data_IF_970103241540
#
_entry.id   IF_970103241540
#
_cell.length_a   1.000
_cell.length_b   1.000
_cell.length_c   1.000
_cell.angle_alpha   90.00
_cell.angle_beta   90.00
_cell.angle_gamma   90.00
#
_symmetry.space_group_name_H-M   'P 1'
#
loop_
_entity.id
_entity.type
_entity.pdbx_description
1 polymer ?
#
# COMPACT_ATOMS: atom_id res chain seq x y z
N UNK A 1 -62.64 -21.80 5.15
CA UNK A 1 -61.39 -21.89 4.45
C UNK A 1 -60.75 -20.59 4.41
N UNK A 2 -59.95 -20.33 4.98
CA UNK A 2 -58.92 -19.09 5.05
C UNK A 2 -58.04 -19.03 4.41
N UNK A 3 -57.36 -18.75 3.07
CA UNK A 3 -56.32 -18.60 2.77
C UNK A 3 -55.33 -17.59 3.01
N UNK A 4 -54.53 -17.98 3.93
CA UNK A 4 -53.45 -17.11 4.69
C UNK A 4 -52.47 -16.80 2.99
N UNK A 5 -52.56 -15.53 2.45
CA UNK A 5 -51.70 -14.86 1.61
C UNK A 5 -49.80 -14.79 2.38
N UNK A 6 -49.10 -15.55 2.38
CA UNK A 6 -47.89 -15.47 3.00
C UNK A 6 -47.16 -14.29 1.92
N UNK A 7 -47.35 -12.87 2.49
CA UNK A 7 -46.02 -11.94 1.69
C UNK A 7 -44.78 -12.51 2.12
N UNK A 8 -43.88 -12.87 1.34
CA UNK A 8 -42.38 -12.74 1.56
C UNK A 8 -41.96 -11.07 1.32
N UNK A 9 -41.98 -10.58 2.15
CA UNK A 9 -40.96 -8.84 1.91
C UNK A 9 -39.68 -9.91 1.97
N UNK A 10 -39.22 -9.25 0.31
CA UNK A 10 -37.63 -10.03 0.43
C UNK A 10 -36.94 -8.41 0.12
N UNK A 11 -36.24 -8.82 2.13
CA UNK A 11 -36.29 -7.57 1.85
C UNK A 11 -34.38 -7.69 1.65
N UNK A 12 -34.22 -6.95 -0.30
CA UNK A 12 -33.18 -6.67 -0.81
C UNK A 12 -32.48 -5.62 0.15
N UNK A 13 -31.63 -6.04 0.88
CA UNK A 13 -30.43 -5.78 1.44
C UNK A 13 -30.05 -5.08 0.25
N UNK A 14 -29.94 -4.10 0.10
CA UNK A 14 -29.07 -3.75 -0.97
C UNK A 14 -27.84 -3.11 -0.20
N UNK A 15 -26.55 -4.21 -0.88
CA UNK A 15 -25.63 -4.05 -0.59
C UNK A 15 -25.26 -2.71 -0.61
N UNK A 16 -24.89 -1.95 0.16
CA UNK A 16 -24.28 -0.59 0.28
C UNK A 16 -22.53 -0.92 -0.25
N UNK A 17 -22.69 -1.21 -1.19
CA UNK A 17 -20.84 -0.96 -1.52
C UNK A 17 -20.74 0.45 -1.20
N UNK A 18 -19.87 0.78 -0.60
CA UNK A 18 -19.42 2.13 -0.34
C UNK A 18 -18.63 2.07 -1.71
N UNK A 19 -18.54 2.09 -3.01
CA UNK A 19 -18.03 2.35 -4.09
C UNK A 19 -17.58 3.77 -4.03
N UNK A 20 -16.05 3.36 -3.39
CA UNK A 20 -14.86 4.82 -3.95
C UNK A 20 -15.35 4.59 -5.38
N UNK A 21 -15.51 5.07 -6.00
CA UNK A 21 -15.28 5.32 -7.44
C UNK A 21 -13.98 5.24 -7.90
N UNK A 22 -13.18 4.36 -8.20
CA UNK A 22 -11.58 4.67 -8.50
C UNK A 22 -11.66 5.98 -9.16
N UNK A 23 -10.22 6.96 -8.85
CA UNK A 23 -10.51 8.26 -9.76
C UNK A 23 -9.90 7.79 -11.09
N UNK A 24 -10.73 7.48 -12.30
CA UNK A 24 -10.42 6.91 -13.39
C UNK A 24 -9.58 8.26 -13.91
N UNK A 25 -8.88 8.30 -14.77
CA UNK A 25 -8.12 8.85 -15.25
C UNK A 25 -8.78 8.93 -16.86
N UNK A 26 -9.44 9.21 -17.56
CA UNK A 26 -9.73 8.59 -18.59
C UNK A 26 -10.51 10.28 -19.23
N UNK A 27 -10.29 9.89 -20.71
CA UNK A 27 -10.47 10.92 -21.62
C UNK A 27 -9.32 11.70 -21.38
N UNK A 28 -10.48 13.61 -21.85
CA UNK A 28 -9.04 14.87 -21.83
C UNK A 28 -8.21 14.71 -20.61
N UNK A 29 -9.02 14.12 -19.39
CA UNK A 29 -8.38 14.36 -18.40
C UNK A 29 -7.30 13.59 -17.75
N UNK A 30 -7.40 12.37 -18.30
CA UNK A 30 -6.04 11.68 -18.58
C UNK A 30 -4.89 11.80 -19.24
N UNK A 31 -5.31 12.47 -20.70
CA UNK A 31 -4.60 13.53 -21.12
C UNK A 31 -3.74 14.28 -20.43
N UNK A 32 -4.37 15.42 -20.22
CA UNK A 32 -3.93 16.80 -19.38
C UNK A 32 -2.63 16.20 -18.51
N UNK A 33 -3.05 15.22 -17.70
CA UNK A 33 -1.92 14.62 -16.50
C UNK A 33 -1.16 14.47 -17.07
N UNK A 34 -1.03 12.85 -18.17
CA UNK A 34 0.07 12.63 -18.69
C UNK A 34 0.68 13.71 -20.02
N UNK A 35 0.25 14.61 -20.32
CA UNK A 35 1.49 16.01 -20.77
C UNK A 35 1.71 16.53 -19.51
N UNK A 36 1.25 17.00 -18.77
CA UNK A 36 1.53 17.38 -17.00
C UNK A 36 2.88 16.28 -16.77
N UNK A 37 2.66 15.21 -16.51
CA UNK A 37 3.69 14.53 -15.88
C UNK A 37 5.37 14.53 -17.02
N UNK A 38 5.37 15.15 -18.07
CA UNK A 38 6.25 15.30 -19.26
C UNK A 38 7.06 16.57 -18.74
N UNK A 39 6.50 17.49 -17.67
CA UNK A 39 6.96 18.89 -17.45
C UNK A 39 8.13 18.67 -16.27
N UNK A 40 8.02 17.11 -15.86
CA UNK A 40 9.29 16.60 -14.61
C UNK A 40 9.59 15.66 -14.84
N UNK A 41 11.39 15.39 -14.63
CA UNK A 41 11.59 14.46 -15.03
C UNK A 41 12.04 13.93 -13.48
N UNK A 42 11.76 14.15 -12.27
CA UNK A 42 11.60 14.05 -10.89
C UNK A 42 10.59 12.76 -10.24
N UNK A 43 11.27 11.87 -9.62
CA UNK A 43 10.96 10.72 -9.02
C UNK A 43 10.75 10.68 -7.78
N UNK A 44 10.10 9.67 -7.22
CA UNK A 44 10.35 9.62 -5.62
C UNK A 44 9.57 8.62 -4.74
N UNK A 45 10.63 8.09 -4.31
CA UNK A 45 10.10 6.69 -3.84
C UNK A 45 10.18 6.82 -2.33
N UNK A 46 8.73 6.05 -1.76
CA UNK A 46 8.43 6.35 -0.37
C UNK A 46 8.76 4.90 0.12
N UNK A 47 9.38 4.55 1.22
CA UNK A 47 9.86 3.73 1.79
C UNK A 47 9.17 3.54 3.64
N UNK A 48 8.38 2.29 3.24
CA UNK A 48 8.03 1.59 4.82
C UNK A 48 8.28 0.23 4.97
N UNK A 49 7.77 0.01 6.56
CA UNK A 49 8.56 -1.74 6.26
C UNK A 49 6.97 -2.03 6.59
N UNK A 50 5.67 -1.78 6.59
CA UNK A 50 4.46 -2.20 6.13
C UNK A 50 3.51 -2.11 5.20
N UNK A 51 2.51 -2.40 5.01
CA UNK A 51 1.33 -1.48 4.40
C UNK A 51 1.17 -0.43 4.70
N UNK A 52 1.04 -0.03 6.17
CA UNK A 52 0.01 0.96 6.46
C UNK A 52 0.94 2.64 7.13
N UNK A 53 2.72 1.75 6.99
CA UNK A 53 3.65 3.12 7.72
C UNK A 53 3.50 4.29 6.01
N UNK A 54 2.87 4.00 4.88
CA UNK A 54 2.81 5.16 4.29
C UNK A 54 1.80 6.26 4.51
N UNK A 55 2.53 7.57 4.08
CA UNK A 55 2.12 8.81 4.22
C UNK A 55 0.98 8.95 3.04
N UNK A 56 -0.35 8.61 2.61
CA UNK A 56 -0.99 8.50 1.57
C UNK A 56 -1.37 9.86 1.27
N UNK A 57 -1.14 11.15 1.88
CA UNK A 57 -1.30 12.03 1.43
C UNK A 57 -0.10 12.57 0.69
N UNK A 58 0.75 12.80 1.27
CA UNK A 58 2.68 12.91 0.41
C UNK A 58 2.64 11.94 -0.61
N UNK A 59 1.96 10.77 -0.55
CA UNK A 59 2.19 10.21 -1.86
C UNK A 59 1.16 10.65 -3.06
N UNK A 60 0.17 10.68 -2.83
CA UNK A 60 -0.37 11.54 -3.54
C UNK A 60 -0.32 12.80 -3.87
N UNK A 61 0.25 13.29 -2.95
CA UNK A 61 0.84 14.98 -3.75
C UNK A 61 1.60 14.91 -4.76
N UNK A 62 2.69 13.85 -4.83
CA UNK A 62 4.07 13.59 -5.50
C UNK A 62 3.29 13.23 -6.93
N UNK A 63 2.61 11.82 -6.48
CA UNK A 63 2.08 11.78 -7.64
C UNK A 63 0.93 12.39 -8.84
N UNK A 64 0.14 12.60 -7.80
CA UNK A 64 -1.25 13.74 -8.73
C UNK A 64 -0.98 15.73 -8.60
N UNK A 65 -0.48 15.60 -7.43
CA UNK A 65 -0.12 17.14 -7.72
C UNK A 65 0.99 17.58 -7.97
N UNK A 66 2.19 16.47 -8.27
CA UNK A 66 3.47 17.14 -8.55
C UNK A 66 3.22 17.09 -9.79
N UNK A 67 2.78 15.52 -10.32
CA UNK A 67 2.79 14.82 -11.82
C UNK A 67 4.45 13.97 -11.66
N UNK A 68 4.74 13.88 -10.51
CA UNK A 68 6.01 13.10 -10.41
C UNK A 68 5.99 11.70 -10.71
N UNK A 69 6.79 10.94 -11.13
CA UNK A 69 6.79 9.50 -11.05
C UNK A 69 7.30 8.93 -9.46
N UNK A 70 5.65 8.25 -9.09
CA UNK A 70 5.62 8.21 -7.85
C UNK A 70 5.77 6.58 -7.03
N UNK A 71 6.82 6.21 -6.41
CA UNK A 71 6.72 4.68 -5.72
C UNK A 71 6.35 4.56 -4.75
N UNK A 72 5.94 3.47 -3.96
CA UNK A 72 5.83 3.04 -2.53
C UNK A 72 6.64 1.80 -2.68
N UNK A 73 7.54 1.97 -1.65
CA UNK A 73 8.01 0.63 -1.39
C UNK A 73 7.37 -0.43 0.18
N UNK A 74 7.04 -0.82 0.33
CA UNK A 74 6.47 -1.91 1.54
C UNK A 74 7.68 -3.14 1.70
N UNK A 75 8.51 -3.09 2.76
CA UNK A 75 9.23 -3.90 2.98
C UNK A 75 8.47 -5.58 3.43
N UNK A 76 7.54 -5.24 3.75
CA UNK A 76 6.55 -6.68 3.74
C UNK A 76 5.34 -6.44 3.47
N UNK A 77 4.19 -7.39 3.15
CA UNK A 77 2.74 -7.54 3.54
C UNK A 77 1.58 -7.37 4.22
N UNK A 78 2.38 -7.10 5.52
CA UNK A 78 1.84 -7.18 6.34
C UNK A 78 0.73 -8.36 7.39
N UNK A 79 1.45 -9.64 6.92
CA UNK A 79 0.80 -10.78 7.26
C UNK A 79 1.51 -11.10 8.50
N UNK A 80 2.21 -10.42 9.23
CA UNK A 80 1.85 -10.78 10.84
C UNK A 80 1.03 -9.70 11.29
N UNK A 81 0.62 -8.54 11.02
CA UNK A 81 -0.48 -7.61 11.56
C UNK A 81 -1.63 -8.51 11.67
N UNK A 82 -2.60 -7.44 12.90
CA UNK A 82 -3.77 -7.47 12.96
C UNK A 82 -4.97 -7.82 11.54
N UNK A 83 -6.21 -8.25 11.95
CA UNK A 83 -7.15 -7.66 11.33
C UNK A 83 -8.39 -8.03 11.90
N UNK A 84 -8.86 -6.42 11.95
CA UNK A 84 -9.71 -6.15 12.47
C UNK A 84 -11.40 -5.84 12.18
N UNK A 85 -11.17 -6.38 10.92
CA UNK A 85 -12.33 -6.45 9.81
C UNK A 85 -12.68 -7.86 9.75
N UNK A 86 -11.99 -8.51 9.91
CA UNK A 86 -12.20 -10.17 9.30
C UNK A 86 -11.67 -11.26 10.24
N UNK A 87 -11.19 -12.09 9.72
CA UNK A 87 -10.95 -13.54 10.11
C UNK A 87 -9.28 -13.95 9.92
N UNK A 88 -9.52 -13.30 8.58
CA UNK A 88 -8.20 -13.85 7.55
C UNK A 88 -6.72 -13.10 8.36
N UNK A 89 -5.43 -14.06 8.89
CA UNK A 89 -4.18 -13.80 9.24
C UNK A 89 -3.51 -14.31 8.79
N UNK A 90 -2.08 -14.60 9.04
CA UNK A 90 -0.86 -14.68 8.18
C UNK A 90 -1.11 -14.54 6.60
N UNK A 91 -0.79 -15.49 5.79
CA UNK A 91 -0.37 -15.70 4.42
C UNK A 91 -2.24 -15.03 3.94
N UNK A 92 -2.73 -15.16 4.43
CA UNK A 92 -3.98 -14.57 3.82
C UNK A 92 -4.41 -13.27 3.87
N UNK A 93 -4.14 -12.65 5.74
CA UNK A 93 -3.81 -11.18 5.37
C UNK A 93 -2.75 -10.01 4.65
N UNK A 94 -2.00 -11.43 4.68
CA UNK A 94 -0.61 -10.64 3.48
C UNK A 94 -1.63 -10.57 2.23
N UNK A 95 -2.64 -11.74 1.94
CA UNK A 95 -2.81 -11.70 0.24
C UNK A 95 -3.79 -10.29 0.18
N UNK A 96 -4.43 -10.15 1.19
CA UNK A 96 -5.74 -9.16 1.20
C UNK A 96 -4.59 -7.65 1.08
N UNK A 97 -3.98 -7.56 2.23
CA UNK A 97 -3.23 -6.28 2.09
C UNK A 97 -2.68 -6.00 1.12
N UNK A 98 -2.31 -6.75 0.41
CA UNK A 98 -1.16 -6.43 -0.99
C UNK A 98 -2.77 -6.21 -1.82
N UNK A 99 -3.42 -6.39 -1.82
CA UNK A 99 -5.19 -6.44 -2.89
C UNK A 99 -5.16 -5.04 -2.53
N UNK A 100 -5.31 -4.65 -1.06
CA UNK A 100 -5.80 -3.24 -0.52
C UNK A 100 -4.61 -2.01 -1.39
N UNK A 101 -3.56 -2.08 -1.17
CA UNK A 101 -1.99 -1.85 -1.37
C UNK A 101 -2.24 -1.15 -3.06
N UNK A 102 -2.49 -1.88 -3.63
CA UNK A 102 -2.47 -2.20 -5.19
C UNK A 102 -3.65 -1.46 -5.41
N UNK A 103 -4.58 -1.54 -4.89
CA UNK A 103 -6.53 -0.53 -4.64
C UNK A 103 -5.52 0.72 -4.41
N UNK A 104 -4.28 1.05 -3.66
CA UNK A 104 -4.46 2.52 -3.03
C UNK A 104 -3.61 3.09 -4.37
N UNK A 105 -2.96 1.82 -4.84
CA UNK A 105 -2.33 2.62 -5.97
C UNK A 105 -2.96 3.31 -7.52
N UNK A 106 -4.22 2.61 -7.26
CA UNK A 106 -5.06 3.38 -8.45
C UNK A 106 -5.61 4.62 -7.99
N UNK A 107 -6.02 5.12 -6.65
CA UNK A 107 -6.63 6.16 -6.56
C UNK A 107 -5.42 6.94 -6.49
N UNK A 108 -4.30 6.76 -5.68
CA UNK A 108 -2.81 8.00 -5.29
C UNK A 108 -2.25 8.09 -6.98
N UNK A 109 -1.98 6.78 -8.16
CA UNK A 109 -1.32 6.96 -9.02
C UNK A 109 0.15 6.49 -9.37
N UNK A 110 0.42 6.02 -7.82
CA UNK A 110 1.86 6.05 -7.51
C UNK A 110 1.82 4.53 -7.98
N UNK A 111 3.47 4.01 -7.89
CA UNK A 111 3.90 2.38 -8.46
C UNK A 111 4.13 1.70 -6.69
N UNK A 112 3.49 0.73 -7.00
CA UNK A 112 3.89 -0.32 -5.52
C UNK A 112 4.81 -1.32 -5.95
N UNK A 113 5.62 -1.63 -5.33
CA UNK A 113 6.97 -2.53 -4.61
C UNK A 113 7.03 -3.15 -3.47
N UNK A 114 7.63 -4.13 -3.56
CA UNK A 114 7.29 -5.18 -2.32
C UNK A 114 8.91 -5.80 -2.70
N UNK A 115 9.42 -5.77 -1.20
CA UNK A 115 10.61 -7.13 -0.91
C UNK A 115 10.34 -8.63 -0.43
N UNK A 116 10.88 -9.22 -0.11
CA UNK A 116 10.56 -10.56 -0.14
C UNK A 116 10.36 -10.86 1.18
N UNK A 117 10.31 -9.81 2.54
CA UNK A 117 10.72 -9.70 3.75
C UNK A 117 9.04 -10.29 3.90
N UNK A 118 8.94 -11.41 5.17
CA UNK A 118 7.70 -11.89 5.89
C UNK A 118 7.62 -11.51 6.63
N UNK A 119 6.49 -10.56 7.01
CA UNK A 119 6.23 -10.08 8.70
C UNK A 119 5.68 -11.15 9.64
N UNK A 120 6.63 -11.13 10.42
CA UNK A 120 6.76 -11.93 11.66
C UNK A 120 6.25 -11.36 12.78
N UNK A 121 5.11 -10.41 12.69
CA UNK A 121 4.45 -9.53 13.65
C UNK A 121 5.35 -8.63 14.27
N UNK A 122 4.97 -8.17 15.27
CA UNK A 122 5.78 -7.08 16.29
C UNK A 122 7.41 -7.36 17.44
N UNK A 123 8.05 -6.45 16.58
CA UNK A 123 9.37 -6.89 17.03
C UNK A 123 9.54 -5.33 17.90
N UNK A 124 10.64 -5.80 18.98
CA UNK A 124 11.14 -4.45 19.80
C UNK A 124 12.45 -3.80 19.27
N UNK A 125 13.24 -4.93 18.39
CA UNK A 125 14.32 -4.84 17.94
C UNK A 125 15.08 -4.89 16.71
N UNK A 126 15.81 -4.14 16.02
CA UNK A 126 16.14 -3.80 14.84
C UNK A 126 16.88 -5.82 14.63
N UNK A 127 17.95 -5.75 15.45
CA UNK A 127 18.56 -7.52 15.09
C UNK A 127 17.34 -8.13 15.00
N UNK A 128 16.41 -8.12 15.53
CA UNK A 128 15.47 -9.45 15.34
C UNK A 128 15.04 -8.88 13.86
N UNK A 129 14.70 -8.12 13.52
CA UNK A 129 14.30 -8.22 12.02
C UNK A 129 15.67 -8.43 11.17
N UNK A 130 16.50 -8.10 11.15
CA UNK A 130 17.88 -8.44 10.47
C UNK A 130 18.30 -9.88 10.53
N UNK A 131 18.34 -10.48 11.61
CA UNK A 131 18.31 -11.98 11.75
C UNK A 131 17.21 -12.90 11.13
N UNK A 132 16.08 -12.22 11.42
CA UNK A 132 14.52 -13.17 10.60
C UNK A 132 15.10 -12.82 8.83
N UNK A 133 14.67 -11.91 8.52
CA UNK A 133 14.89 -11.53 7.26
C UNK A 133 16.17 -11.73 6.54
N UNK A 134 17.43 -11.86 7.10
CA UNK A 134 18.52 -11.61 6.50
C UNK A 134 18.86 -10.50 6.01
N UNK A 135 20.03 -9.50 6.65
CA UNK A 135 20.73 -8.89 6.31
C UNK A 135 20.70 -8.38 4.66
N UNK A 136 21.69 -9.25 4.30
CA UNK A 136 22.25 -9.06 2.42
C UNK A 136 20.84 -9.46 1.90
N UNK A 137 20.14 -10.64 1.86
CA UNK A 137 18.35 -10.67 1.41
C UNK A 137 18.09 -9.25 1.15
N UNK A 138 17.74 -8.43 2.33
CA UNK A 138 16.79 -7.17 2.24
C UNK A 138 17.32 -6.08 1.69
N UNK A 139 18.49 -6.01 1.80
CA UNK A 139 19.86 -5.36 1.08
C UNK A 139 19.99 -5.23 -0.45
N UNK A 140 19.93 -6.53 -0.65
CA UNK A 140 19.37 -7.10 -2.32
C UNK A 140 18.28 -6.49 -2.79
N UNK A 141 17.12 -6.37 -2.31
CA UNK A 141 15.70 -6.55 -2.46
C UNK A 141 15.92 -4.71 -2.87
N UNK A 142 16.54 -4.15 -2.08
CA UNK A 142 16.35 -2.55 -1.64
C UNK A 142 16.93 -1.87 -2.55
N UNK A 143 17.89 -2.67 -2.62
CA UNK A 143 19.04 -2.35 -4.28
C UNK A 143 18.15 -2.76 -5.55
N UNK A 144 17.87 -3.46 -5.41
CA UNK A 144 17.27 -4.20 -6.72
C UNK A 144 16.14 -3.37 -7.32
N UNK A 145 14.66 -2.58 -6.31
CA UNK A 145 13.81 -2.13 -5.98
C UNK A 145 14.41 -0.46 -6.60
N UNK A 146 15.14 0.05 -5.63
CA UNK A 146 16.01 1.15 -6.10
C UNK A 146 16.90 1.43 -7.55
N UNK A 147 17.42 0.38 -7.65
CA UNK A 147 17.87 -0.11 -9.44
C UNK A 147 16.88 0.00 -10.53
N UNK A 148 15.67 -0.66 -10.17
CA UNK A 148 14.47 -0.42 -10.96
C UNK A 148 13.71 0.67 -11.31
N UNK A 149 13.29 0.98 -9.78
CA UNK A 149 12.42 2.43 -10.10
C UNK A 149 13.36 3.62 -10.46
N UNK A 150 14.48 4.04 -9.98
CA UNK A 150 15.65 4.86 -10.30
C UNK A 150 15.25 6.28 -9.58
N UNK A 151 14.99 6.26 -8.43
CA UNK A 151 14.22 7.49 -7.64
C UNK A 151 15.87 8.80 -7.45
N UNK A 152 15.16 9.61 -7.95
CA UNK A 152 15.74 11.14 -8.08
C UNK A 152 15.74 11.43 -6.27
N UNK A 153 14.46 11.56 -5.69
CA UNK A 153 14.29 11.52 -3.91
C UNK A 153 13.98 9.84 -3.29
N UNK A 154 14.34 9.45 -2.28
CA UNK A 154 14.06 8.60 -1.22
C UNK A 154 13.48 9.39 -0.27
N UNK A 155 11.92 8.79 0.07
CA UNK A 155 11.59 9.64 1.45
C UNK A 155 11.39 8.23 2.13
N UNK A 156 11.76 8.30 3.58
CA UNK A 156 11.26 7.36 4.35
C UNK A 156 10.72 8.21 6.09
N UNK A 157 9.51 7.16 5.91
CA UNK A 157 8.68 7.41 7.24
C UNK A 157 9.57 7.46 8.49
N UNK A 158 10.67 6.88 8.69
CA UNK A 158 11.10 6.32 9.79
C UNK A 158 11.98 6.72 9.98
N UNK A 159 12.84 7.50 10.94
CA UNK A 159 14.32 7.64 11.58
C UNK A 159 15.23 7.12 12.15
N UNK A 160 14.89 5.77 12.12
CA UNK A 160 15.98 4.72 12.81
C UNK A 160 15.85 4.84 14.13
N UNK A 161 15.32 5.17 14.72
CA UNK A 161 15.68 5.43 16.06
C UNK A 161 14.77 4.91 17.28
N UNK A 162 14.98 4.85 18.30
CA UNK A 162 14.29 4.20 19.74
C UNK A 162 12.73 5.02 19.56
N UNK A 163 12.49 5.56 19.25
CA UNK A 163 10.92 6.73 19.41
C UNK A 163 10.43 5.79 18.07
N UNK A 164 10.88 5.54 17.33
CA UNK A 164 9.92 4.34 16.33
C UNK A 164 9.21 3.51 16.36
N UNK A 165 9.46 3.14 17.57
CA UNK A 165 8.52 1.79 18.41
C UNK A 165 8.18 0.13 18.03
N UNK A 166 8.99 0.44 16.70
CA UNK A 166 9.42 -1.04 16.42
C UNK A 166 10.17 -1.57 15.83
N UNK A 167 10.60 -2.98 16.12
CA UNK A 167 12.23 -2.58 14.86
C UNK A 167 12.18 -3.10 13.88
N UNK A 168 10.71 -2.88 13.02
CA UNK A 168 11.11 -3.17 11.40
C UNK A 168 11.44 -2.05 10.91
N UNK A 169 11.30 -1.06 11.65
CA UNK A 169 11.33 0.59 10.98
C UNK A 169 12.79 1.12 11.40
#
# INVERSE_FOLDING_TARGET
>A
TSKILLLLIVLDVGQVYAQVRPIYDDGASALLKQLQRLQTTASVLHTGAHPDDEDSALVAYHARGEHMRTAYLSLTRGSGGQNIIGAELSDLLGIIRTAELLQARRFDGAEQLFTRANDFGFSKRREEGARLWGVEVMLADMVAALRKFRPTVSVSRWHVTPTDGHGHH
#
